data_IF_918355046568
#
_entry.id   IF_918355046568
#
_cell.length_a   1.000
_cell.length_b   1.000
_cell.length_c   1.000
_cell.angle_alpha   90.00
_cell.angle_beta   90.00
_cell.angle_gamma   90.00
#
_symmetry.space_group_name_H-M   'P 1'
#
loop_
_entity.id
_entity.type
_entity.pdbx_description
1 polymer ?
#
# COMPACT_ATOMS: atom_id res chain seq x y z
N UNK A 1 32.82 17.78 13.06
CA UNK A 1 30.94 17.14 12.91
C UNK A 1 31.13 16.34 12.69
N UNK A 2 31.46 15.34 13.74
CA UNK A 2 31.58 13.63 12.89
C UNK A 2 30.03 13.50 12.35
N UNK A 3 30.01 12.65 11.02
CA UNK A 3 28.47 12.09 10.60
C UNK A 3 28.87 11.19 11.51
N UNK A 4 27.44 11.09 12.12
CA UNK A 4 26.84 9.64 12.78
C UNK A 4 26.37 8.48 11.30
N UNK A 5 26.92 7.47 11.58
CA UNK A 5 27.57 6.33 10.97
C UNK A 5 25.99 6.03 10.99
N UNK A 6 25.54 5.70 9.42
CA UNK A 6 23.88 5.38 9.69
C UNK A 6 23.56 3.88 10.08
N UNK A 7 22.51 3.64 11.00
CA UNK A 7 22.22 2.20 10.89
C UNK A 7 21.82 0.93 10.12
N UNK A 8 22.53 -0.31 10.51
CA UNK A 8 22.36 -1.14 9.82
C UNK A 8 20.62 -1.60 9.50
N UNK A 9 19.38 -0.93 10.03
CA UNK A 9 18.25 -0.95 10.08
C UNK A 9 17.45 -0.22 9.24
N UNK A 10 18.34 1.42 8.90
CA UNK A 10 17.81 2.25 8.21
C UNK A 10 17.84 1.89 6.32
N UNK A 11 19.12 1.16 6.35
CA UNK A 11 19.37 0.32 5.11
C UNK A 11 18.61 -0.91 4.28
N UNK A 12 18.81 -1.66 5.14
CA UNK A 12 17.42 -2.82 4.99
C UNK A 12 16.08 -2.01 4.89
N UNK A 13 15.71 -1.44 5.76
CA UNK A 13 14.02 -1.03 5.11
C UNK A 13 13.98 0.09 3.76
N UNK A 14 15.19 0.39 3.50
CA UNK A 14 15.08 1.06 2.59
C UNK A 14 14.94 0.00 1.25
N UNK A 15 15.62 -0.91 1.21
CA UNK A 15 15.48 -2.02 0.12
C UNK A 15 14.18 -2.70 0.66
N UNK A 16 13.91 -2.76 1.78
CA UNK A 16 12.41 -3.38 1.84
C UNK A 16 11.49 -2.66 1.41
N UNK A 17 11.34 -1.27 0.73
CA UNK A 17 10.73 -0.21 -0.15
C UNK A 17 10.96 -0.57 -1.39
N UNK A 18 11.94 -0.74 -1.20
CA UNK A 18 12.31 -0.59 -2.93
C UNK A 18 11.75 -2.19 -3.37
N UNK A 19 12.17 -3.08 -2.83
CA UNK A 19 11.41 -4.95 -3.28
C UNK A 19 9.94 -4.46 -3.01
N UNK A 20 9.26 -3.86 -2.76
CA UNK A 20 8.02 -3.90 -2.24
C UNK A 20 7.13 -3.12 -3.68
N UNK A 21 8.00 -2.15 -3.91
CA UNK A 21 7.92 -0.70 -4.78
C UNK A 21 7.46 -1.33 -6.10
N UNK A 22 8.98 -2.46 -6.28
CA UNK A 22 8.97 -2.53 -8.02
C UNK A 22 7.34 -3.48 -8.39
N UNK A 23 7.18 -4.53 -7.31
CA UNK A 23 5.85 -5.57 -7.94
C UNK A 23 4.51 -4.87 -8.19
N UNK A 24 4.63 -3.41 -6.49
CA UNK A 24 3.18 -2.45 -7.03
C UNK A 24 3.41 -1.65 -8.36
N UNK A 25 4.44 -1.29 -8.88
CA UNK A 25 4.90 -0.72 -9.65
C UNK A 25 4.69 -1.45 -11.38
N UNK A 26 4.74 -2.73 -11.35
CA UNK A 26 4.40 -3.60 -12.45
C UNK A 26 2.76 -3.94 -12.26
N UNK A 27 2.53 -3.99 -10.76
CA UNK A 27 0.64 -4.21 -11.10
C UNK A 27 -0.04 -3.09 -11.43
N UNK A 28 0.62 -2.07 -10.64
CA UNK A 28 -0.23 -0.24 -10.89
C UNK A 28 0.23 -0.30 -12.55
N UNK A 29 1.26 -0.37 -13.07
CA UNK A 29 1.40 -0.37 -14.30
C UNK A 29 0.61 -1.27 -15.20
N UNK A 30 0.43 -2.16 -15.12
CA UNK A 30 -0.98 -2.73 -15.88
C UNK A 30 -2.12 -2.23 -15.83
N UNK A 31 -2.81 -2.13 -14.64
CA UNK A 31 -3.98 -1.29 -14.53
C UNK A 31 -3.66 -0.02 -15.55
N UNK A 32 -3.10 0.54 -15.43
CA UNK A 32 -2.80 1.87 -16.25
C UNK A 32 -3.16 1.67 -17.82
N UNK A 33 -2.65 0.30 -18.21
CA UNK A 33 -2.98 -0.36 -19.73
C UNK A 33 -4.18 -0.65 -19.87
N UNK A 34 -4.64 -1.14 -18.70
CA UNK A 34 -6.22 -2.01 -19.24
C UNK A 34 -7.25 -1.04 -19.16
N UNK A 35 -7.21 0.40 -18.31
CA UNK A 35 -7.79 1.72 -18.44
C UNK A 35 -7.96 2.31 -19.97
N UNK A 36 -7.17 1.68 -21.04
CA UNK A 36 -7.47 2.84 -22.37
C UNK A 36 -8.28 2.42 -23.08
N UNK A 37 -9.55 1.87 -22.61
CA UNK A 37 -10.72 1.84 -22.94
C UNK A 37 -11.39 2.72 -21.68
N UNK A 38 -11.04 3.27 -21.05
CA UNK A 38 -12.19 4.09 -20.01
C UNK A 38 -12.10 5.53 -21.28
N UNK A 39 -13.08 6.27 -20.96
CA UNK A 39 -13.17 7.52 -21.54
C UNK A 39 -12.07 8.69 -20.69
N UNK A 40 -11.20 9.74 -21.81
CA UNK A 40 -10.14 10.47 -20.70
C UNK A 40 -10.57 10.96 -19.77
N UNK A 41 -11.23 11.50 -19.72
CA UNK A 41 -12.39 11.92 -18.79
C UNK A 41 -12.28 11.20 -17.23
N UNK A 42 -11.89 10.00 -17.31
CA UNK A 42 -11.87 9.23 -15.99
C UNK A 42 -10.59 8.62 -16.09
N UNK A 43 -9.91 8.31 -17.43
CA UNK A 43 -8.54 7.50 -17.30
C UNK A 43 -7.24 8.70 -17.18
N UNK A 44 -7.59 9.97 -17.48
CA UNK A 44 -6.47 10.87 -16.72
C UNK A 44 -6.82 11.07 -15.22
N UNK A 45 -7.67 10.96 -14.29
CA UNK A 45 -7.62 11.21 -13.05
C UNK A 45 -6.71 10.22 -12.77
N UNK A 46 -7.14 8.25 -12.93
CA UNK A 46 -6.72 7.45 -12.47
C UNK A 46 -5.31 7.32 -12.65
N UNK A 47 -4.37 7.85 -14.27
CA UNK A 47 -3.23 7.60 -14.26
C UNK A 47 -2.69 8.84 -13.53
N UNK A 48 -2.78 9.95 -13.56
CA UNK A 48 -2.50 11.35 -12.65
C UNK A 48 -2.31 10.28 -10.88
N UNK A 49 -2.93 9.91 -10.96
CA UNK A 49 -3.40 9.00 -9.46
C UNK A 49 -2.17 7.86 -9.16
N UNK A 50 -2.36 7.30 -10.09
CA UNK A 50 -0.88 6.01 -10.16
C UNK A 50 0.67 6.84 -10.40
N UNK A 51 0.43 7.46 -11.13
CA UNK A 51 1.95 8.07 -11.33
C UNK A 51 2.50 8.96 -9.97
N UNK A 52 1.23 9.59 -9.39
CA UNK A 52 1.38 10.41 -8.03
C UNK A 52 2.22 9.13 -6.87
N UNK A 53 1.38 7.82 -6.94
CA UNK A 53 1.86 6.94 -5.90
C UNK A 53 3.31 6.33 -6.13
N UNK A 54 3.16 6.24 -7.47
CA UNK A 54 4.53 5.81 -8.35
C UNK A 54 5.97 6.60 -7.40
N UNK A 55 5.56 8.24 -8.39
CA UNK A 55 6.58 9.37 -7.96
C UNK A 55 6.54 8.93 -6.59
N UNK A 56 5.71 8.97 -5.41
CA UNK A 56 5.85 9.42 -3.97
C UNK A 56 6.78 7.87 -3.17
N UNK A 57 5.98 7.03 -3.78
CA UNK A 57 6.92 5.58 -3.48
C UNK A 57 8.31 5.52 -3.86
N UNK A 58 8.74 6.00 -5.00
CA UNK A 58 9.87 6.40 -5.59
C UNK A 58 10.55 6.76 -4.84
N UNK A 59 9.73 8.17 -4.52
CA UNK A 59 11.13 9.36 -3.50
C UNK A 59 11.54 8.27 -1.86
N UNK A 60 10.23 8.02 -1.89
CA UNK A 60 10.76 7.41 -0.67
C UNK A 60 11.94 5.94 -0.33
N UNK A 61 11.56 5.06 -1.21
CA UNK A 61 12.63 4.35 -1.26
C UNK A 61 13.71 4.56 -1.86
N UNK A 62 14.30 5.41 -3.00
CA UNK A 62 15.23 6.42 -3.25
C UNK A 62 15.89 6.94 -1.66
N UNK A 63 15.10 7.86 -1.39
CA UNK A 63 15.32 8.30 -0.41
C UNK A 63 16.29 8.00 1.17
N UNK A 64 15.15 6.77 1.66
CA UNK A 64 15.51 5.58 2.38
C UNK A 64 16.99 4.59 1.89
N UNK A 65 17.67 4.69 0.50
CA UNK A 65 18.72 4.00 0.12
C UNK A 65 19.82 5.26 0.03
N UNK A 66 19.82 5.80 -0.41
CA UNK A 66 20.65 7.45 -0.47
C UNK A 66 20.64 7.74 0.86
N UNK A 67 20.31 7.52 1.77
CA UNK A 67 20.24 8.02 3.63
C UNK A 67 20.56 9.15 3.34
N UNK A 68 19.77 9.98 2.49
CA UNK A 68 19.41 11.28 2.46
C UNK A 68 18.83 11.63 4.50
N UNK A 69 19.53 12.92 4.95
CA UNK A 69 19.06 13.07 6.07
C UNK A 69 17.50 13.37 6.49
N UNK A 70 16.95 13.48 7.47
CA UNK A 70 15.56 13.82 7.34
C UNK A 70 14.95 15.11 7.91
N UNK A 71 13.85 15.33 6.86
CA UNK A 71 13.49 16.80 6.40
C UNK A 71 12.65 17.02 7.73
N UNK A 72 13.33 17.32 8.73
CA UNK A 72 11.94 17.78 10.18
C UNK A 72 11.19 16.50 10.64
N UNK A 73 10.76 16.85 11.58
CA UNK A 73 10.27 15.64 12.69
C UNK A 73 8.84 16.04 11.99
N UNK A 74 8.44 14.85 11.65
CA UNK A 74 7.18 14.36 11.55
C UNK A 74 5.94 15.20 12.55
N UNK A 75 4.97 16.20 12.47
CA UNK A 75 3.96 16.54 13.71
C UNK A 75 3.13 15.17 14.14
N UNK A 76 2.69 15.11 15.65
CA UNK A 76 1.85 14.01 16.09
C UNK A 76 0.42 13.46 14.91
N UNK A 77 -0.28 14.61 14.87
CA UNK A 77 -1.20 14.69 14.11
C UNK A 77 -0.90 13.81 12.41
N UNK A 78 0.47 14.01 11.89
CA UNK A 78 0.62 13.28 10.41
C UNK A 78 1.12 12.04 10.98
N UNK A 79 1.95 11.36 12.16
CA UNK A 79 2.26 10.63 12.78
C UNK A 79 0.63 9.60 12.38
N UNK A 80 -0.19 9.67 13.37
CA UNK A 80 -1.28 9.70 13.48
C UNK A 80 -1.93 9.07 12.22
N UNK A 81 -2.25 10.46 11.15
CA UNK A 81 -3.20 10.21 10.17
C UNK A 81 -2.13 9.40 9.20
N UNK A 82 -1.11 9.02 9.57
CA UNK A 82 -0.08 7.99 8.25
C UNK A 82 -0.20 6.32 9.17
N UNK A 83 -0.06 6.67 10.11
CA UNK A 83 -0.17 5.17 11.12
C UNK A 83 -1.64 4.73 11.07
N UNK A 84 -2.61 4.98 10.99
CA UNK A 84 -3.99 4.90 10.87
C UNK A 84 -4.41 4.59 9.42
N UNK A 85 -3.96 5.05 8.57
CA UNK A 85 -4.48 5.13 7.22
C UNK A 85 -3.76 2.89 6.76
N UNK A 86 -2.61 2.96 7.28
CA UNK A 86 -2.68 0.94 7.03
C UNK A 86 -3.62 0.50 7.62
N UNK A 87 -4.50 0.29 8.82
CA UNK A 87 -5.15 -0.39 9.02
C UNK A 87 -6.80 -0.32 8.25
N UNK A 88 -7.02 1.19 7.95
CA UNK A 88 -8.13 1.63 7.53
C UNK A 88 -7.65 1.30 5.64
N UNK A 89 -6.71 1.17 5.28
CA UNK A 89 -6.41 0.99 4.05
C UNK A 89 -6.76 -1.13 4.17
N UNK A 90 -6.38 -1.57 4.49
CA UNK A 90 -6.18 -2.92 4.58
C UNK A 90 -7.71 -3.81 4.75
N UNK A 91 -8.67 -2.96 5.85
CA UNK A 91 -9.59 -3.05 6.07
C UNK A 91 -10.87 -2.68 4.98
N UNK A 92 -10.26 -1.77 4.31
CA UNK A 92 -10.56 -1.09 2.87
C UNK A 92 -11.03 -2.25 1.97
N UNK A 93 -9.28 -3.03 1.58
CA UNK A 93 -9.10 -3.72 0.40
C UNK A 93 -9.99 -5.06 0.90
N UNK A 94 -10.62 -6.02 2.47
CA UNK A 94 -10.63 -6.65 2.44
C UNK A 94 -12.30 -6.34 2.64
N UNK A 95 -12.79 -5.25 2.15
CA UNK A 95 -14.09 -4.84 1.97
C UNK A 95 -15.02 -4.84 0.72
N UNK A 96 -13.50 -4.48 0.13
CA UNK A 96 -13.60 -4.07 -1.55
C UNK A 96 -13.80 -5.30 -2.20
N UNK A 97 -13.04 -7.07 -1.79
CA UNK A 97 -13.17 -7.83 -2.17
C UNK A 97 -13.38 -8.69 -1.89
N UNK A 98 -14.07 -8.45 -0.69
CA UNK A 98 -15.38 -9.69 -0.04
C UNK A 98 -16.74 -9.38 0.61
N UNK A 99 -16.37 -7.82 0.73
CA UNK A 99 -17.74 -7.02 1.45
C UNK A 99 -18.11 -7.57 2.80
N UNK A 100 -18.69 -7.41 3.60
CA UNK A 100 -19.05 -7.78 5.29
C UNK A 100 -18.34 -9.07 5.71
N UNK A 101 -18.35 -9.68 5.01
CA UNK A 101 -18.37 -11.39 5.12
C UNK A 101 -17.01 -11.96 5.86
N UNK A 102 -15.95 -10.79 5.13
CA UNK A 102 -14.27 -11.03 5.73
C UNK A 102 -14.12 -12.24 4.89
N UNK A 103 -14.45 -12.82 4.76
CA UNK A 103 -14.06 -14.59 4.12
C UNK A 103 -13.27 -14.17 2.44
N UNK A 104 -12.10 -14.98 2.49
CA UNK A 104 -11.14 -14.99 1.43
C UNK A 104 -11.39 -15.99 0.48
N UNK A 105 -11.61 -15.75 -0.67
CA UNK A 105 -11.56 -16.59 -2.21
C UNK A 105 -10.91 -18.29 -2.09
N UNK A 106 -9.31 -17.66 -1.31
CA UNK A 106 -8.84 -19.05 -1.23
C UNK A 106 -8.66 -18.94 0.23
N UNK A 107 -7.58 -20.13 0.67
CA UNK A 107 -6.53 -20.33 1.25
C UNK A 107 -5.56 -19.09 2.14
N UNK A 108 -5.00 -18.71 1.14
CA UNK A 108 -3.78 -18.19 1.42
C UNK A 108 -4.41 -16.71 1.40
N UNK A 109 -5.83 -16.10 0.61
CA UNK A 109 -6.43 -14.42 0.67
C UNK A 109 -7.30 -14.82 2.40
N UNK A 110 -7.78 -15.97 2.51
CA UNK A 110 -8.24 -16.06 4.06
C UNK A 110 -7.12 -15.22 4.98
N UNK A 111 -6.09 -16.42 5.03
CA UNK A 111 -4.55 -16.25 6.20
C UNK A 111 -4.71 -14.76 5.68
N UNK A 112 -4.19 -14.05 4.54
CA UNK A 112 -4.12 -12.50 4.49
C UNK A 112 -5.26 -11.77 5.38
N UNK A 113 -6.34 -11.97 5.27
CA UNK A 113 -7.50 -11.12 5.82
C UNK A 113 -7.44 -11.27 7.62
N UNK A 114 -7.24 -12.41 8.01
CA UNK A 114 -7.74 -13.32 9.24
C UNK A 114 -6.63 -12.83 9.65
N UNK A 115 -5.21 -12.85 9.59
CA UNK A 115 -3.96 -12.96 9.97
C UNK A 115 -2.87 -11.80 9.50
N UNK A 116 -2.40 -11.79 8.55
CA UNK A 116 -1.74 -10.55 7.87
C UNK A 116 -2.11 -9.29 8.11
N UNK A 117 -2.88 -9.09 7.63
CA UNK A 117 -3.98 -7.74 8.16
C UNK A 117 -4.02 -7.00 9.54
N UNK A 118 -4.21 -7.69 9.85
CA UNK A 118 -4.29 -7.48 11.83
C UNK A 118 -2.89 -7.78 12.29
N UNK A 119 -2.25 -8.26 11.61
CA UNK A 119 -0.81 -8.58 12.25
C UNK A 119 0.36 -6.81 11.61
N UNK A 120 0.22 -6.69 10.72
CA UNK A 120 0.66 -5.59 9.82
C UNK A 120 -0.01 -4.30 10.58
N UNK A 121 -1.12 -4.23 10.82
CA UNK A 121 -1.90 -3.30 11.41
C UNK A 121 -1.20 -3.24 12.64
N UNK A 122 -1.51 -4.06 13.58
CA UNK A 122 -0.36 -4.09 14.81
C UNK A 122 0.70 -3.40 15.11
N UNK A 123 1.55 -4.14 13.79
CA UNK A 123 2.93 -3.43 14.26
C UNK A 123 2.83 -1.71 14.10
N UNK A 124 2.42 -1.36 12.77
CA UNK A 124 2.19 0.15 12.58
C UNK A 124 1.90 0.68 13.98
N UNK A 125 0.67 -0.17 14.45
CA UNK A 125 -0.04 1.11 15.25
C UNK A 125 0.99 0.68 16.89
N UNK A 126 1.93 -0.54 17.34
CA UNK A 126 2.72 -0.52 17.86
C UNK A 126 3.49 0.65 17.53
N UNK A 127 4.06 0.39 16.39
CA UNK A 127 5.60 1.65 16.24
C UNK A 127 4.83 3.48 16.65
N UNK A 128 3.20 3.30 16.43
CA UNK A 128 3.01 4.92 16.47
C UNK A 128 3.04 5.06 18.14
N UNK A 129 2.88 3.99 18.72
CA UNK A 129 2.63 4.26 20.60
C UNK A 129 4.09 4.18 21.12
N UNK A 130 4.86 3.17 20.93
CA UNK A 130 6.69 3.00 20.92
C UNK A 130 7.67 3.67 20.42
N UNK A 131 7.15 4.29 19.28
CA UNK A 131 8.27 5.09 18.42
C UNK A 131 9.53 4.31 17.97
N UNK A 132 9.06 2.74 18.42
CA UNK A 132 10.69 2.08 17.55
C UNK A 132 10.72 1.96 16.15
N UNK A 133 11.53 2.03 15.60
CA UNK A 133 11.77 2.41 14.73
C UNK A 133 12.02 0.47 13.45
N UNK A 134 12.35 0.03 14.18
CA UNK A 134 12.60 -1.58 13.91
C UNK A 134 11.39 -2.40 13.33
N UNK A 135 9.78 -1.94 14.28
CA UNK A 135 8.40 -2.20 13.48
C UNK A 135 8.40 -1.56 12.30
N UNK A 136 8.85 -0.32 11.70
CA UNK A 136 8.36 -0.13 10.60
C UNK A 136 9.68 -0.89 9.79
N UNK A 137 10.78 -1.29 9.69
CA UNK A 137 11.70 -1.99 9.07
C UNK A 137 10.50 -3.94 9.31
N UNK A 138 10.18 -4.22 10.12
CA UNK A 138 9.56 -5.36 10.33
C UNK A 138 8.22 -5.25 9.48
N UNK A 139 7.20 -4.23 9.63
CA UNK A 139 6.06 -4.06 8.53
C UNK A 139 6.18 -4.15 7.13
N UNK A 140 7.40 -3.46 6.48
CA UNK A 140 7.80 -3.32 5.21
C UNK A 140 8.15 -4.76 5.11
N UNK A 141 8.79 -5.56 5.57
CA UNK A 141 9.18 -6.70 5.21
C UNK A 141 8.09 -7.64 5.40
N UNK A 142 7.39 -7.44 6.37
CA UNK A 142 5.88 -8.18 6.34
C UNK A 142 5.05 -8.04 5.26
N UNK A 143 5.11 -6.97 4.90
CA UNK A 143 4.37 -6.33 3.31
C UNK A 143 4.46 -7.05 2.15
N UNK A 144 5.76 -7.98 1.85
CA UNK A 144 5.99 -8.84 0.94
C UNK A 144 4.95 -9.98 0.90
N UNK A 145 4.25 -10.06 2.04
CA UNK A 145 3.33 -11.47 1.99
C UNK A 145 2.43 -11.39 1.66
N UNK A 146 1.67 -9.87 1.11
CA UNK A 146 1.01 -9.31 0.84
C UNK A 146 0.78 -9.80 -1.14
N UNK A 147 2.07 -9.68 -1.65
CA UNK A 147 2.51 -9.93 -2.97
C UNK A 147 2.37 -11.17 -3.38
N UNK A 148 1.93 -12.26 -2.27
CA UNK A 148 1.92 -13.76 -2.79
C UNK A 148 0.64 -13.80 -3.64
N UNK A 149 0.61 -14.17 -5.01
CA UNK A 149 -0.64 -15.00 -5.51
C UNK A 149 -1.55 -15.35 -4.54
N UNK A 150 -3.04 -14.90 -4.36
CA UNK A 150 -3.86 -15.00 -3.29
C UNK A 150 -5.56 -15.10 -3.81
N UNK A 151 -5.86 -14.48 -5.03
CA UNK A 151 -7.20 -13.89 -5.63
C UNK A 151 -7.47 -15.40 -6.42
N UNK A 152 -8.50 -15.60 -6.67
CA UNK A 152 -9.40 -16.10 -7.89
C UNK A 152 -10.42 -15.77 -8.82
N UNK A 153 -10.88 -14.45 -8.20
CA UNK A 153 -12.12 -13.48 -8.33
C UNK A 153 -11.47 -12.88 -9.56
N UNK A 154 -12.03 -13.28 -10.91
CA UNK A 154 -11.36 -12.84 -11.79
C UNK A 154 -12.49 -11.75 -12.69
N UNK A 155 -11.73 -11.01 -12.66
CA UNK A 155 -12.19 -9.13 -12.59
C UNK A 155 -11.15 -8.56 -13.95
N UNK A 156 -11.49 -7.18 -14.15
CA UNK A 156 -10.77 -6.58 -14.94
C UNK A 156 -9.24 -6.79 -14.21
N UNK A 157 -9.09 -6.07 -12.99
CA UNK A 157 -7.73 -6.07 -12.44
C UNK A 157 -7.17 -7.04 -12.22
N UNK A 158 -7.61 -8.39 -11.68
CA UNK A 158 -7.06 -10.18 -11.52
C UNK A 158 -6.91 -10.83 -12.78
N UNK A 159 -7.72 -10.86 -14.01
CA UNK A 159 -7.64 -11.89 -14.93
C UNK A 159 -6.68 -12.02 -15.38
N UNK A 160 -6.03 -11.08 -15.85
CA UNK A 160 -4.50 -11.11 -16.41
C UNK A 160 -3.59 -11.84 -15.92
N UNK A 161 -3.32 -11.37 -14.29
CA UNK A 161 -2.82 -12.35 -13.51
C UNK A 161 -2.50 -13.63 -13.31
N UNK A 162 -4.55 -14.06 -12.75
CA UNK A 162 -4.91 -15.59 -13.03
C UNK A 162 -4.31 -16.32 -14.15
N UNK A 163 -4.42 -15.65 -15.54
CA UNK A 163 -4.42 -16.38 -16.81
C UNK A 163 -2.81 -16.74 -16.72
N UNK A 164 -1.91 -15.81 -15.90
CA UNK A 164 -0.63 -15.98 -15.99
C UNK A 164 -0.08 -16.91 -14.53
N UNK A 165 -0.82 -17.13 -13.62
CA UNK A 165 0.40 -16.93 -12.59
C UNK A 165 -1.01 -18.29 -12.01
N UNK A 166 -2.08 -18.64 -12.21
CA UNK A 166 -3.10 -19.14 -11.82
C UNK A 166 -3.94 -18.39 -10.45
N UNK A 167 -3.19 -17.37 -9.84
CA UNK A 167 -3.72 -16.74 -8.71
C UNK A 167 -3.14 -14.92 -9.04
N UNK A 168 -4.59 -14.21 -8.79
CA UNK A 168 -3.54 -12.86 -8.68
C UNK A 168 -3.19 -12.41 -7.61
N UNK A 169 -2.18 -11.42 -7.42
CA UNK A 169 -1.62 -10.72 -6.60
C UNK A 169 -1.85 -9.23 -6.51
N UNK A 170 -3.35 -9.13 -7.14
CA UNK A 170 -3.66 -7.46 -7.00
C UNK A 170 -4.45 -7.48 -6.40
N UNK A 171 -5.39 -7.96 -5.69
CA UNK A 171 -6.35 -7.78 -4.53
C UNK A 171 -6.32 -6.80 -3.28
N UNK A 172 -4.64 -7.07 -2.77
CA UNK A 172 -4.34 -6.40 -1.59
C UNK A 172 -3.59 -4.68 -2.89
N UNK A 173 -3.35 -4.89 -4.09
CA UNK A 173 -2.71 -3.83 -4.47
C UNK A 173 -2.92 -2.44 -3.71
N UNK A 174 -3.93 -1.91 -3.94
CA UNK A 174 -4.37 -0.68 -2.83
C UNK A 174 -3.79 -0.58 -1.49
N UNK A 175 -3.88 -1.39 -0.78
CA UNK A 175 -3.59 -1.31 0.57
C UNK A 175 -1.64 -1.80 0.62
N UNK A 176 -1.52 -2.44 0.06
CA UNK A 176 -0.05 -2.31 -0.24
C UNK A 176 0.46 -0.72 -0.40
N UNK A 177 0.00 0.06 -1.59
CA UNK A 177 0.37 1.35 -2.08
C UNK A 177 0.17 1.89 -0.64
N UNK A 178 -1.11 2.35 -0.24
CA UNK A 178 -1.20 3.16 0.70
C UNK A 178 -0.11 2.54 1.94
N UNK A 179 0.14 1.55 2.58
CA UNK A 179 1.44 0.73 3.66
C UNK A 179 2.55 1.43 3.42
N UNK A 180 2.89 1.24 2.02
CA UNK A 180 4.51 1.42 0.98
C UNK A 180 4.88 3.22 1.35
N UNK A 181 3.66 3.91 0.87
CA UNK A 181 4.26 5.01 1.37
C UNK A 181 3.88 5.88 2.71
N UNK A 182 2.53 5.10 3.61
CA UNK A 182 2.48 5.03 4.97
C UNK A 182 4.07 5.01 5.57
N UNK A 183 4.90 3.84 5.75
CA UNK A 183 5.58 3.57 6.02
C UNK A 183 6.90 4.11 5.92
N UNK A 184 7.15 4.47 4.29
CA UNK A 184 7.92 5.73 3.93
C UNK A 184 8.08 7.34 4.39
N UNK A 185 6.86 7.39 4.32
CA UNK A 185 6.68 8.90 5.18
C UNK A 185 7.28 8.68 6.60
N UNK A 186 6.33 7.58 7.62
CA UNK A 186 6.74 7.99 8.63
C UNK A 186 8.23 7.47 8.91
N UNK A 187 8.82 6.75 8.28
CA UNK A 187 10.42 6.80 8.44
C UNK A 187 11.35 8.12 8.31
N UNK A 188 10.87 8.65 7.42
CA UNK A 188 11.89 10.20 6.39
C UNK A 188 11.52 11.02 6.83
N UNK A 189 10.07 11.39 6.71
CA UNK A 189 9.10 12.97 6.97
C UNK A 189 9.00 13.23 5.69
N UNK A 190 9.68 13.19 4.66
CA UNK A 190 9.85 13.40 3.30
C UNK A 190 8.17 13.23 2.98
N UNK A 191 7.85 14.25 2.13
CA UNK A 191 6.65 14.05 1.07
C UNK A 191 5.75 14.17 2.08
N UNK A 192 5.69 14.42 3.04
CA UNK A 192 4.17 13.95 4.41
C UNK A 192 3.25 13.96 4.21
N UNK A 193 2.98 15.26 3.92
CA UNK A 193 1.22 15.79 3.08
C UNK A 193 1.08 15.04 2.05
N UNK A 194 1.60 14.92 1.12
CA UNK A 194 1.38 14.23 -0.59
C UNK A 194 1.02 12.56 -0.13
N UNK A 195 1.53 12.21 0.72
CA UNK A 195 1.44 10.94 1.15
C UNK A 195 0.53 10.86 1.87
N UNK A 196 0.17 11.44 3.23
CA UNK A 196 -1.53 11.57 3.79
C UNK A 196 -2.34 11.76 2.70
N UNK A 197 -2.13 12.66 1.93
CA UNK A 197 -3.55 13.04 0.50
C UNK A 197 -3.71 11.54 -0.16
N UNK A 198 -2.46 11.54 -0.99
CA UNK A 198 -2.61 10.10 -1.79
C UNK A 198 -2.96 8.76 -0.61
N UNK A 199 -2.66 8.88 0.51
CA UNK A 199 -3.27 6.93 0.80
C UNK A 199 -4.60 7.26 1.45
N UNK A 200 -5.08 8.73 1.94
CA UNK A 200 -6.28 8.57 2.03
C UNK A 200 -7.68 8.95 1.32
N UNK A 201 -7.02 9.40 0.07
CA UNK A 201 -7.43 9.36 -0.70
C UNK A 201 -7.58 8.21 -1.64
N UNK A 202 -6.56 6.82 -1.53
CA UNK A 202 -6.62 5.62 -1.71
C UNK A 202 -8.12 4.78 -1.08
N UNK A 203 -7.92 5.02 0.51
CA UNK A 203 -8.62 4.77 1.21
C UNK A 203 -10.24 4.87 0.86
N UNK A 204 -10.40 6.09 0.72
CA UNK A 204 -11.60 6.45 0.69
C UNK A 204 -12.45 5.77 -0.95
N UNK A 205 -11.40 6.15 -1.99
CA UNK A 205 -11.73 5.60 -2.95
C UNK A 205 -12.03 3.84 -2.89
N UNK A 206 -11.41 2.96 -2.31
CA UNK A 206 -11.64 1.65 -1.77
C UNK A 206 -13.19 1.44 -1.15
N UNK A 207 -13.29 2.29 -0.10
CA UNK A 207 -14.23 2.36 0.53
C UNK A 207 -15.55 2.85 -0.44
N UNK A 208 -16.02 4.10 -1.49
CA UNK A 208 -16.57 4.08 -2.20
C UNK A 208 -16.47 3.36 -3.05
N UNK A 209 -15.70 2.27 -3.77
CA UNK A 209 -16.14 1.01 -4.20
C UNK A 209 -17.06 -0.24 -3.95
N UNK A 210 -15.93 -0.33 -2.36
CA UNK A 210 -16.83 -1.26 -2.27
C UNK A 210 -18.09 -0.78 -1.66
N UNK A 211 -18.96 0.16 -1.52
CA UNK A 211 -20.20 0.88 -1.35
C UNK A 211 -20.95 0.26 -2.66
N UNK A 212 -20.68 1.00 -3.78
CA UNK A 212 -21.17 1.38 -5.37
C UNK A 212 -21.39 -0.66 -5.62
N UNK A 213 -20.12 -1.25 -6.04
CA UNK A 213 -19.71 -2.67 -6.26
C UNK A 213 -20.84 -3.36 -5.13
N UNK A 214 -20.88 -3.09 -3.74
CA UNK A 214 -22.00 -4.16 -3.34
C UNK A 214 -23.55 -3.74 -3.15
N UNK A 215 -23.71 -2.49 -2.80
CA UNK A 215 -24.77 -1.85 -2.64
C UNK A 215 -25.76 -1.44 -3.80
N UNK A 216 -24.92 -1.00 -4.84
CA UNK A 216 -25.66 -0.35 -5.79
C UNK A 216 -24.99 -0.96 -7.44
N UNK A 217 -24.16 -2.43 -7.36
CA UNK A 217 -24.41 -2.71 -8.46
C UNK A 217 -23.34 -2.17 -9.67
N UNK A 218 -22.44 -1.19 -8.81
CA UNK A 218 -21.32 -0.78 -9.94
C UNK A 218 -20.75 -2.46 -10.83
N UNK A 219 -20.12 -2.40 -11.54
CA UNK A 219 -19.29 -3.57 -12.02
C UNK A 219 -17.87 -2.70 -11.80
N UNK A 220 -17.40 -4.66 -11.53
CA UNK A 220 -16.19 -4.20 -11.48
C UNK A 220 -15.44 -4.07 -13.14
#
# INVERSE_FOLDING_TARGET
MQRKQPSRDSALHGWLLVAVLIPVAVILGRLVFDFRGLDLVYAIPLWAYYLGVLAVGTTHAVSAVQRHASRGGLGQGQRVALALAVPVGLTASIMDCMGLQFRGCTTTCNMLVQVAAPVLSGLVLLQLATGRRGLLTAASGFLLVFLVPNCICYNPVNGPWIDLLGKSPACFAGSIAVTLLALGALRRGRMAGASIAIVWLTNATMLAFFVGHHYYRVPW
#
